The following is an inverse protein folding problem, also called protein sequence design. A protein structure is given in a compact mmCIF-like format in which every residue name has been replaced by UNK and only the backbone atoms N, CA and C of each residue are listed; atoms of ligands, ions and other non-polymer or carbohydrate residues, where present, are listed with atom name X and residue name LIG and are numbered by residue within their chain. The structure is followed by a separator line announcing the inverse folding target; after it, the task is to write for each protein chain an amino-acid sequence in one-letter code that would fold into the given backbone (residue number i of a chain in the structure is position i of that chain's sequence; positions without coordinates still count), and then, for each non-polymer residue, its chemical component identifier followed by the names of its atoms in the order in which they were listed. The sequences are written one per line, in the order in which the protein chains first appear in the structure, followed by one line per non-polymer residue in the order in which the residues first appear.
data_IF_765194501097
#
_entry.id   IF_765194501097
#
_cell.length_a   1.000
_cell.length_b   1.000
_cell.length_c   1.000
_cell.angle_alpha   90.00
_cell.angle_beta   90.00
_cell.angle_gamma   90.00
#
_symmetry.space_group_name_H-M   'P 1'
#
loop_
_entity.id
_entity.type
_entity.pdbx_description
1 polymer ?
#
# COMPACT_ATOMS: atom_id res chain seq x y z
N UNK A 1 -8.07 0.63 12.05
CA UNK A 1 -6.85 0.58 10.93
C UNK A 1 -6.86 0.26 9.53
N UNK A 2 -6.98 -1.08 9.34
CA UNK A 2 -7.53 -2.02 8.26
C UNK A 2 -7.68 -1.03 7.14
N UNK A 3 -9.03 -0.16 7.83
CA UNK A 3 -9.99 0.39 6.29
C UNK A 3 -8.70 1.32 5.54
N UNK A 4 -8.10 2.12 6.67
CA UNK A 4 -6.93 3.42 6.59
C UNK A 4 -6.33 2.57 5.37
N UNK A 5 -5.75 1.79 5.69
CA UNK A 5 -4.47 1.40 5.14
C UNK A 5 -5.03 0.84 3.76
N UNK A 6 -6.41 0.29 3.59
CA UNK A 6 -7.24 -0.20 2.24
C UNK A 6 -7.16 1.11 1.02
N UNK A 7 -7.69 2.08 2.19
CA UNK A 7 -7.84 3.82 1.21
C UNK A 7 -6.33 4.18 0.73
N UNK A 8 -5.48 4.15 1.57
CA UNK A 8 -3.91 4.21 0.78
C UNK A 8 -3.98 3.66 0.08
N UNK A 9 -3.63 2.24 0.13
CA UNK A 9 -3.60 1.76 -0.95
C UNK A 9 -3.95 1.56 -2.18
N UNK A 10 -5.73 2.14 -2.25
CA UNK A 10 -6.06 2.19 -3.61
C UNK A 10 -5.60 3.57 -4.10
N UNK A 11 -5.37 4.52 -3.14
CA UNK A 11 -4.95 5.88 -3.31
C UNK A 11 -3.39 5.65 -4.06
N UNK A 12 -2.63 5.04 -3.08
CA UNK A 12 -1.35 4.68 -3.97
C UNK A 12 -1.23 4.38 -5.50
N UNK A 13 -2.40 3.23 -5.51
CA UNK A 13 -2.22 2.87 -6.66
C UNK A 13 -2.79 3.70 -7.97
N UNK A 14 -3.96 4.61 -8.23
CA UNK A 14 -4.27 5.83 -8.86
C UNK A 14 -3.06 6.71 -9.27
N UNK A 15 -2.07 6.92 -7.76
CA UNK A 15 -1.02 7.88 -7.86
C UNK A 15 -0.06 7.33 -9.23
N UNK A 16 0.29 6.37 -8.96
CA UNK A 16 1.07 5.21 -10.12
C UNK A 16 0.44 5.13 -11.03
N UNK A 17 -0.75 5.22 -11.25
CA UNK A 17 -0.97 5.00 -12.45
C UNK A 17 -1.09 5.96 -13.09
N UNK A 18 -1.62 6.81 -12.64
CA UNK A 18 -1.67 8.66 -13.07
C UNK A 18 -0.22 8.98 -13.73
N UNK A 19 0.72 8.45 -12.86
CA UNK A 19 2.02 8.67 -13.64
C UNK A 19 2.83 7.86 -14.87
N UNK A 20 2.06 6.77 -14.55
CA UNK A 20 1.94 6.02 -15.88
C UNK A 20 1.70 6.63 -17.19
N UNK A 21 0.59 6.81 -16.87
CA UNK A 21 -0.30 7.52 -18.18
C UNK A 21 0.51 8.71 -18.17
N UNK A 22 1.03 9.69 -17.69
CA UNK A 22 1.62 10.73 -17.82
C UNK A 22 2.97 10.46 -18.59
N UNK A 23 3.19 9.30 -18.50
CA UNK A 23 4.76 9.05 -19.17
C UNK A 23 3.94 8.55 -20.31
N UNK A 24 3.28 7.37 -20.52
CA UNK A 24 3.09 7.05 -22.13
C UNK A 24 2.51 7.89 -22.92
N UNK A 25 1.97 9.10 -22.26
CA UNK A 25 0.96 10.22 -23.24
C UNK A 25 2.09 11.54 -23.36
N UNK A 26 3.44 11.23 -23.09
CA UNK A 26 4.29 12.30 -23.11
C UNK A 26 4.02 14.04 -22.38
N UNK A 27 3.25 13.92 -21.05
CA UNK A 27 2.85 14.80 -20.64
C UNK A 27 3.80 16.13 -20.38
N UNK A 28 3.22 16.85 -20.69
CA UNK A 28 4.57 18.66 -20.12
C UNK A 28 4.19 18.32 -18.75
N UNK A 29 5.69 18.45 -17.97
CA UNK A 29 5.35 18.75 -16.70
C UNK A 29 6.03 17.07 -15.91
N UNK A 30 6.76 15.86 -17.45
CA UNK A 30 6.70 14.59 -16.38
C UNK A 30 7.57 14.60 -15.27
N UNK A 31 8.71 15.27 -14.66
CA UNK A 31 9.44 14.62 -13.43
C UNK A 31 8.48 15.40 -12.57
N UNK A 32 7.25 15.73 -12.22
CA UNK A 32 6.13 16.48 -11.40
C UNK A 32 5.48 15.21 -11.13
N UNK A 33 4.33 14.89 -12.30
CA UNK A 33 3.65 13.25 -12.23
C UNK A 33 5.20 11.69 -11.84
N UNK A 34 6.40 11.84 -12.18
CA UNK A 34 6.82 10.84 -11.14
C UNK A 34 7.25 10.92 -9.93
N UNK A 35 6.87 12.16 -9.47
CA UNK A 35 7.13 12.60 -8.22
C UNK A 35 5.62 11.98 -7.28
N UNK A 36 4.99 12.51 -7.96
CA UNK A 36 3.22 11.89 -7.50
C UNK A 36 3.57 10.48 -7.67
N UNK A 37 3.62 9.69 -8.87
CA UNK A 37 4.05 8.63 -8.75
C UNK A 37 4.76 7.68 -7.81
N UNK A 38 5.88 8.28 -7.32
CA UNK A 38 6.76 7.71 -6.34
C UNK A 38 6.15 7.83 -4.76
N UNK A 39 5.55 8.74 -4.69
CA UNK A 39 5.06 9.21 -3.56
C UNK A 39 3.64 7.92 -3.42
N UNK A 40 2.54 7.64 -4.66
CA UNK A 40 2.13 6.45 -4.78
C UNK A 40 2.76 5.00 -4.55
N UNK A 41 3.88 4.89 -4.69
CA UNK A 41 4.45 3.83 -4.07
C UNK A 41 4.78 3.67 -3.18
N UNK A 42 5.49 4.54 -1.98
CA UNK A 42 5.29 4.81 -0.83
C UNK A 42 4.54 4.40 -0.13
N UNK A 43 3.07 5.04 -0.25
CA UNK A 43 1.76 4.62 0.21
C UNK A 43 1.51 3.28 -0.03
N UNK A 44 1.50 2.85 -1.47
CA UNK A 44 1.40 1.48 -1.76
C UNK A 44 2.24 0.33 -0.58
N UNK A 45 3.50 0.81 -0.65
CA UNK A 45 4.43 -0.38 0.58
C UNK A 45 3.58 -0.25 1.56
N UNK A 46 3.71 0.91 2.28
CA UNK A 46 3.21 0.89 3.52
C UNK A 46 2.25 0.35 3.63
N UNK A 47 0.65 0.53 3.15
CA UNK A 47 -0.29 -0.20 3.42
C UNK A 47 -0.26 -1.28 3.28
N UNK A 48 0.63 -2.44 2.25
CA UNK A 48 0.89 -3.34 2.51
C UNK A 48 1.19 -4.09 3.63
N UNK A 49 2.63 -3.25 3.75
CA UNK A 49 3.39 -3.61 4.72
C UNK A 49 2.34 -3.73 6.97
N UNK A 50 1.70 -2.88 6.91
CA UNK A 50 0.96 -2.49 7.78
C UNK A 50 -0.15 -3.75 7.63
N UNK A 51 -0.67 -4.46 6.46
CA UNK A 51 -1.86 -5.17 5.87
C UNK A 51 -1.23 -6.57 6.49
N UNK A 52 0.23 -6.80 6.02
CA UNK A 52 0.98 -7.94 6.44
C UNK A 52 1.40 -8.30 7.57
N UNK A 53 1.86 -7.32 8.20
CA UNK A 53 2.19 -7.00 10.09
C UNK A 53 0.50 -7.42 10.79
N UNK A 54 -0.32 -7.11 10.37
CA UNK A 54 -1.43 -7.14 10.84
C UNK A 54 -2.01 -8.65 10.47
N UNK A 55 -1.95 -9.32 9.58
CA UNK A 55 -1.76 -10.73 8.81
C UNK A 55 -1.38 -11.72 9.56
N UNK A 56 -0.15 -11.27 10.01
CA UNK A 56 1.03 -12.05 11.21
C UNK A 56 1.08 -12.24 12.29
N UNK A 57 0.27 -10.53 12.56
CA UNK A 57 0.14 -10.63 14.26
C UNK A 57 -1.84 -11.34 14.37
N UNK A 58 -2.13 -11.71 13.70
CA UNK A 58 -3.70 -12.08 14.12
C UNK A 58 -3.22 -13.71 13.95
N UNK A 59 -2.51 -14.33 12.60
CA UNK A 59 -2.12 -15.48 13.12
C UNK A 59 -1.15 -16.30 14.51
N UNK A 60 -0.20 -15.03 14.75
CA UNK A 60 0.33 -15.25 15.83
C UNK A 60 -0.24 -15.53 17.35
N UNK A 61 -1.65 -14.50 17.12
CA UNK A 61 -2.42 -14.80 18.34
C UNK A 61 -3.42 -16.00 18.49
N UNK A 62 -3.73 -16.43 17.23
CA UNK A 62 -4.16 -17.63 16.73
C UNK A 62 -3.48 -18.76 17.76
N UNK A 63 -2.30 -18.74 17.19
CA UNK A 63 -1.18 -20.11 17.74
C UNK A 63 -1.34 -19.66 18.92
N UNK A 64 -1.26 -18.40 19.87
CA UNK A 64 -0.85 -18.88 21.21
C UNK A 64 -2.36 -18.88 21.70
N UNK A 65 -3.50 -18.70 21.62
CA UNK A 65 -4.90 -19.66 21.80
C UNK A 65 -4.57 -21.04 21.64
N UNK A 66 -4.24 -21.79 20.85
CA UNK A 66 -3.97 -23.21 20.82
C UNK A 66 -2.76 -23.53 21.85
N UNK A 67 -2.00 -22.61 21.96
CA UNK A 67 -0.93 -23.40 23.12
C UNK A 67 -1.48 -23.37 24.38
N UNK A 68 -2.59 -22.77 24.99
CA UNK A 68 -2.93 -22.34 25.98
C UNK A 68 -3.57 -23.24 26.68
N UNK A 69 -4.36 -24.12 25.65
CA UNK A 69 -5.26 -25.28 26.57
C UNK A 69 -4.67 -26.91 26.18
N UNK A 70 -3.92 -26.63 26.87
CA UNK A 70 -2.37 -28.21 27.25
C UNK A 70 -2.60 -28.09 28.38
#
# INVERSE_FOLDING_TARGET
MKRIAIIAFVLGILMATLAYVAEVNDWNGLPEYLTVGFAGYVLIISATAYYLTSILYEWSRETETWQGEL
#
